data_IF_913791099796
#
_entry.id   IF_913791099796
#
_cell.length_a   1.000
_cell.length_b   1.000
_cell.length_c   1.000
_cell.angle_alpha   90.00
_cell.angle_beta   90.00
_cell.angle_gamma   90.00
#
_symmetry.space_group_name_H-M   'P 1'
#
loop_
_entity.id
_entity.type
_entity.pdbx_description
1 polymer ?
#
# COMPACT_ATOMS: atom_id res chain seq x y z
N UNK A 1 3.79 -12.44 1.30
CA UNK A 1 3.12 -11.37 0.23
C UNK A 1 2.19 -12.60 -0.33
N UNK A 2 1.36 -12.06 -1.61
CA UNK A 2 0.52 -12.73 -2.09
C UNK A 2 1.60 -12.50 -3.67
N UNK A 3 0.76 -13.47 -4.36
CA UNK A 3 1.42 -13.03 -6.19
C UNK A 3 1.57 -11.79 -6.76
N UNK A 4 0.20 -10.79 -6.23
CA UNK A 4 0.05 -9.70 -6.50
C UNK A 4 0.90 -8.25 -6.31
N UNK A 5 1.49 -9.03 -5.12
CA UNK A 5 2.94 -8.05 -4.26
C UNK A 5 4.40 -8.38 -5.25
N UNK A 6 4.15 -9.41 -6.32
CA UNK A 6 5.46 -9.90 -7.10
C UNK A 6 6.16 -8.64 -7.67
N UNK A 7 7.10 -8.34 -8.10
CA UNK A 7 7.83 -7.99 -9.19
C UNK A 7 7.08 -7.86 -10.16
N UNK A 8 7.56 -9.60 -11.08
CA UNK A 8 7.04 -9.83 -11.71
C UNK A 8 5.95 -9.71 -12.47
N UNK A 9 4.29 -9.82 -11.60
CA UNK A 9 3.64 -9.47 -11.23
C UNK A 9 2.60 -8.02 -11.53
N UNK A 10 3.36 -7.21 -10.83
CA UNK A 10 3.26 -5.90 -11.07
C UNK A 10 3.64 -5.21 -11.83
N UNK A 11 4.92 -5.16 -12.26
CA UNK A 11 5.55 -4.50 -13.69
C UNK A 11 4.87 -4.88 -15.02
N UNK A 12 4.50 -6.38 -15.29
CA UNK A 12 3.53 -6.67 -16.25
C UNK A 12 2.15 -6.03 -16.14
N UNK A 13 1.66 -6.43 -15.26
CA UNK A 13 0.18 -5.36 -15.10
C UNK A 13 0.66 -4.03 -15.25
N UNK A 14 1.31 -3.17 -14.55
CA UNK A 14 1.62 -1.63 -15.16
C UNK A 14 2.43 -1.46 -16.37
N UNK A 15 3.00 -2.20 -17.11
CA UNK A 15 3.29 -2.44 -18.67
C UNK A 15 1.96 -2.61 -19.88
N UNK A 16 1.21 -3.22 -19.20
CA UNK A 16 0.11 -3.42 -20.14
C UNK A 16 -1.48 -2.83 -19.60
N UNK A 17 -1.35 -2.37 -18.80
CA UNK A 17 -2.76 -1.91 -17.65
C UNK A 17 -2.43 -0.14 -17.40
N UNK A 18 -1.27 0.08 -16.63
CA UNK A 18 -1.26 0.69 -15.84
C UNK A 18 -0.71 1.84 -16.32
N UNK A 19 0.34 2.24 -17.79
CA UNK A 19 0.71 2.80 -18.55
C UNK A 19 -0.62 3.65 -18.97
N UNK A 20 -1.75 2.62 -19.79
CA UNK A 20 -2.71 3.18 -20.37
C UNK A 20 -3.44 3.77 -19.61
N UNK A 21 -3.71 3.47 -18.67
CA UNK A 21 -4.49 4.11 -17.08
C UNK A 21 -3.97 5.67 -17.02
N UNK A 22 -2.49 5.50 -17.37
CA UNK A 22 -1.81 6.99 -16.63
C UNK A 22 -1.46 6.78 -15.58
N UNK A 23 -1.64 5.67 -14.90
CA UNK A 23 -0.83 5.19 -13.63
C UNK A 23 0.40 5.58 -13.28
N UNK A 24 1.07 6.48 -12.57
CA UNK A 24 2.37 6.50 -12.16
C UNK A 24 3.11 5.41 -10.68
N UNK A 25 3.58 4.70 -11.20
CA UNK A 25 4.50 3.94 -9.79
C UNK A 25 5.00 5.06 -8.69
N UNK A 26 4.64 4.91 -7.54
CA UNK A 26 4.92 5.65 -6.34
C UNK A 26 5.10 4.73 -5.40
N UNK A 27 6.53 3.64 -5.31
CA UNK A 27 6.50 2.28 -4.37
C UNK A 27 7.53 3.12 -3.45
N UNK A 28 6.79 3.13 -2.32
CA UNK A 28 7.25 3.42 -1.04
C UNK A 28 8.21 2.00 -0.38
N UNK A 29 9.35 2.21 0.06
CA UNK A 29 10.08 1.46 0.71
C UNK A 29 10.55 1.85 1.65
N UNK A 30 10.27 1.40 3.44
CA UNK A 30 10.98 1.61 4.50
C UNK A 30 11.61 1.26 4.84
N UNK A 31 13.10 1.58 5.67
CA UNK A 31 14.06 0.52 6.18
C UNK A 31 13.82 0.93 6.88
N UNK A 32 14.64 0.32 8.54
CA UNK A 32 14.46 0.59 10.13
C UNK A 32 16.20 -0.15 10.22
N UNK A 33 17.17 0.72 10.68
CA UNK A 33 18.41 0.64 11.29
C UNK A 33 19.42 -0.29 9.98
N UNK A 34 19.13 0.32 8.84
CA UNK A 34 19.35 -0.31 7.43
C UNK A 34 18.94 -1.27 6.65
N UNK A 35 17.79 -2.13 7.26
CA UNK A 35 17.42 -3.53 7.13
C UNK A 35 15.77 -2.64 6.60
N UNK A 36 15.08 -3.41 5.54
CA UNK A 36 13.94 -3.56 4.97
C UNK A 36 13.12 -3.77 5.64
N UNK A 37 12.15 -2.82 6.19
CA UNK A 37 10.68 -3.03 7.07
C UNK A 37 9.56 -3.24 6.45
N UNK A 38 8.88 -2.53 5.42
CA UNK A 38 7.89 -2.47 4.70
C UNK A 38 8.61 -2.23 3.28
N UNK A 39 7.59 -2.87 2.23
CA UNK A 39 7.72 -2.34 0.92
C UNK A 39 6.22 -2.21 0.25
N UNK A 40 6.04 -1.21 0.09
CA UNK A 40 4.04 -0.57 -0.29
C UNK A 40 4.01 -0.52 -1.98
N UNK A 41 3.60 -1.20 -2.95
CA UNK A 41 3.52 -1.29 -4.56
C UNK A 41 2.14 -0.08 -4.43
N UNK A 42 2.57 0.96 -4.56
CA UNK A 42 1.19 2.30 -4.54
C UNK A 42 1.56 2.72 -6.12
N UNK A 43 0.78 3.59 -7.05
CA UNK A 43 0.59 4.08 -7.93
C UNK A 43 -0.02 5.62 -7.78
N UNK A 44 0.08 6.40 -8.57
CA UNK A 44 -0.64 8.06 -8.54
C UNK A 44 -1.38 7.80 -9.94
N UNK A 45 -2.39 8.15 -9.88
CA UNK A 45 -3.77 7.80 -11.08
C UNK A 45 -4.26 9.61 -10.74
N UNK A 46 -4.66 9.70 -11.86
CA UNK A 46 -5.80 11.01 -11.89
C UNK A 46 -7.04 11.31 -12.51
N UNK A 47 -7.49 11.29 -11.67
CA UNK A 47 -9.39 11.30 -12.00
C UNK A 47 -10.20 12.46 -11.53
N UNK A 48 -10.83 12.87 -12.03
CA UNK A 48 -12.22 14.19 -12.31
C UNK A 48 -10.86 15.56 -11.81
N UNK A 49 -9.65 15.14 -12.48
CA UNK A 49 -8.51 16.04 -12.05
C UNK A 49 -7.82 16.10 -10.22
N UNK A 50 -7.99 15.40 -10.02
CA UNK A 50 -7.57 14.81 -8.47
C UNK A 50 -6.12 13.57 -9.12
N UNK A 51 -5.26 13.60 -7.86
CA UNK A 51 -4.29 13.15 -8.44
C UNK A 51 -4.42 12.13 -6.90
N UNK A 52 -4.74 10.42 -7.06
CA UNK A 52 -5.24 9.74 -6.40
C UNK A 52 -3.88 8.64 -5.61
N UNK A 53 -3.54 8.34 -4.64
CA UNK A 53 -2.76 7.55 -4.41
C UNK A 53 -3.92 6.00 -4.08
N UNK A 54 -3.18 5.15 -4.87
CA UNK A 54 -3.77 3.88 -5.24
C UNK A 54 -2.94 2.64 -4.89
N UNK A 55 -3.26 1.18 -4.50
CA UNK A 55 -2.57 -0.30 -4.36
C UNK A 55 -2.30 -0.08 -6.42
N UNK A 56 -1.27 -0.38 -6.55
CA UNK A 56 -1.00 -0.92 -7.67
C UNK A 56 -1.39 -2.58 -8.55
N UNK A 57 -1.63 -2.37 -9.15
CA UNK A 57 -2.66 -3.64 -9.55
C UNK A 57 -3.93 -3.42 -10.21
N UNK A 58 -4.97 -2.27 -9.90
CA UNK A 58 -5.97 -2.40 -10.36
C UNK A 58 -6.86 -3.08 -9.64
N UNK A 59 -8.08 -3.04 -10.94
CA UNK A 59 -9.00 -4.11 -10.50
C UNK A 59 -8.71 -5.48 -10.52
N UNK A 60 -7.28 -5.75 -10.90
CA UNK A 60 -7.16 -7.22 -11.31
C UNK A 60 -6.11 -7.68 -10.07
N UNK A 61 -5.96 -7.42 -9.54
CA UNK A 61 -5.45 -7.83 -7.79
C UNK A 61 -6.73 -8.03 -7.03
N UNK A 62 -7.10 -9.22 -6.22
CA UNK A 62 -7.93 -9.21 -5.49
C UNK A 62 -7.38 -8.70 -4.21
N UNK A 63 -6.03 -8.97 -3.69
CA UNK A 63 -5.56 -8.78 -2.70
C UNK A 63 -4.45 -7.87 -2.54
N UNK A 64 -4.49 -6.86 -2.32
CA UNK A 64 -3.43 -5.87 -2.27
C UNK A 64 -3.47 -5.07 -0.93
N UNK A 65 -1.93 -4.75 -0.73
CA UNK A 65 -1.69 -4.30 0.61
C UNK A 65 0.21 -4.44 0.14
N UNK A 66 0.50 -4.17 1.48
CA UNK A 66 2.04 -4.00 1.43
C UNK A 66 2.71 -5.69 1.90
N UNK A 67 4.25 -5.37 1.55
CA UNK A 67 5.19 -6.57 1.73
C UNK A 67 5.69 -5.98 3.19
N UNK A 68 5.97 -6.72 3.96
CA UNK A 68 6.05 -6.81 5.92
C UNK A 68 7.22 -7.66 6.12
N UNK A 69 8.22 -7.25 6.51
CA UNK A 69 9.14 -7.92 7.23
C UNK A 69 8.46 -9.28 8.12
N UNK A 70 9.50 -10.08 8.42
CA UNK A 70 8.23 -11.03 9.08
C UNK A 70 8.03 -10.46 10.50
N UNK A 71 8.96 -10.03 11.03
CA UNK A 71 9.15 -9.37 12.25
C UNK A 71 8.73 -8.07 12.27
N UNK A 72 7.83 -7.46 11.59
CA UNK A 72 7.57 -6.21 11.28
C UNK A 72 6.58 -5.32 12.71
N UNK A 73 6.38 -6.04 13.23
CA UNK A 73 5.90 -5.53 14.68
C UNK A 73 6.36 -5.40 15.52
N UNK A 74 7.60 -6.30 16.38
CA UNK A 74 8.53 -6.35 17.05
C UNK A 74 9.43 -4.96 16.22
N UNK A 75 9.52 -4.68 15.08
CA UNK A 75 10.98 -3.61 14.50
C UNK A 75 9.80 -2.51 14.59
N UNK A 76 8.60 -2.52 14.98
CA UNK A 76 8.24 -1.47 14.85
C UNK A 76 8.17 -0.71 15.75
N UNK A 77 8.07 -1.40 17.44
CA UNK A 77 7.87 -1.23 18.27
C UNK A 77 7.04 0.23 18.77
N UNK A 78 6.24 -0.29 18.37
CA UNK A 78 4.92 0.23 18.69
C UNK A 78 4.40 0.35 19.80
N UNK A 79 4.68 1.20 20.82
CA UNK A 79 4.41 0.60 21.82
C UNK A 79 3.04 1.71 22.41
N UNK A 80 2.90 3.13 22.13
CA UNK A 80 1.69 3.80 22.05
C UNK A 80 0.38 3.24 21.04
N UNK A 81 1.00 2.49 20.28
CA UNK A 81 -0.43 2.06 19.35
C UNK A 81 -0.55 3.12 17.98
N UNK A 82 0.72 4.28 17.93
CA UNK A 82 0.27 5.22 16.72
C UNK A 82 1.50 5.21 15.57
N UNK A 83 2.34 4.13 16.35
CA UNK A 83 3.58 4.15 15.43
C UNK A 83 3.27 4.31 13.87
N UNK A 84 2.07 3.10 13.20
CA UNK A 84 2.19 2.81 12.18
C UNK A 84 1.46 4.45 11.68
N UNK A 85 0.77 4.93 12.37
CA UNK A 85 0.28 6.48 11.67
C UNK A 85 1.12 6.96 11.65
N UNK A 86 2.36 7.48 12.35
CA UNK A 86 3.21 8.66 12.33
C UNK A 86 4.08 7.76 11.29
N UNK A 87 4.46 6.73 11.04
CA UNK A 87 5.17 6.23 9.70
C UNK A 87 4.10 6.69 8.55
N UNK A 88 3.10 6.45 8.70
CA UNK A 88 2.35 6.24 7.13
C UNK A 88 2.34 8.40 7.19
N UNK A 89 2.40 9.19 7.79
CA UNK A 89 2.31 10.18 7.44
C UNK A 89 4.50 10.58 6.93
N UNK A 90 5.06 10.32 7.82
CA UNK A 90 5.90 10.54 6.50
C UNK A 90 6.11 9.78 5.28
N UNK A 91 5.78 8.54 5.06
CA UNK A 91 5.70 7.80 3.60
C UNK A 91 4.80 8.85 2.97
N UNK A 92 3.37 9.65 3.46
CA UNK A 92 2.59 10.46 2.21
C UNK A 92 3.55 11.08 1.88
N UNK A 93 4.67 11.96 2.99
CA UNK A 93 5.39 13.02 2.68
C UNK A 93 6.29 12.91 1.75
N UNK A 94 6.87 11.91 1.35
CA UNK A 94 8.00 11.30 0.81
C UNK A 94 7.57 10.84 -0.45
N UNK A 95 6.27 10.38 -0.58
CA UNK A 95 5.68 9.85 -1.64
C UNK A 95 5.17 11.30 -3.09
N UNK A 96 5.04 11.24 -4.17
CA UNK A 96 5.11 12.45 -4.94
C UNK A 96 3.25 12.71 -4.32
N UNK A 97 3.21 13.99 -4.61
CA UNK A 97 2.37 14.80 -4.45
C UNK A 97 1.34 14.27 -4.59
N UNK A 98 -0.16 14.04 -3.49
CA UNK A 98 -1.27 13.61 -4.29
C UNK A 98 -2.49 14.24 -3.22
N UNK A 99 -3.52 14.31 -3.70
CA UNK A 99 -4.58 14.72 -3.44
C UNK A 99 -5.50 14.23 -2.41
N UNK A 100 -5.59 12.81 -2.54
CA UNK A 100 -6.67 11.77 -2.21
C UNK A 100 -5.83 10.62 -1.68
N UNK A 101 -6.54 9.61 -0.77
CA UNK A 101 -5.83 8.51 -0.87
C UNK A 101 -7.01 7.65 -0.57
N UNK A 102 -6.57 6.20 -1.73
CA UNK A 102 -7.88 5.27 -2.17
C UNK A 102 -7.05 4.19 -2.18
N UNK A 103 -7.19 3.38 -1.16
CA UNK A 103 -6.56 1.82 -0.78
C UNK A 103 -7.94 0.95 -0.46
N UNK A 104 -8.31 0.27 -1.37
CA UNK A 104 -9.58 -0.61 -1.36
C UNK A 104 -8.73 -1.66 -1.92
N UNK A 105 -9.71 -3.46 -1.94
CA UNK A 105 -9.08 -4.15 -1.91
C UNK A 105 -8.21 -4.91 -1.11
N UNK A 106 -7.67 -4.02 0.18
CA UNK A 106 -6.50 -4.81 1.11
C UNK A 106 -7.58 -5.66 2.35
N UNK A 107 -6.50 -6.61 2.30
CA UNK A 107 -7.16 -7.71 3.54
C UNK A 107 -6.97 -7.01 4.88
N UNK A 108 -7.94 -7.40 5.88
CA UNK A 108 -7.34 -7.16 6.81
C UNK A 108 -6.21 -7.65 7.65
N UNK A 109 -5.90 -8.81 7.15
CA UNK A 109 -4.52 -9.85 7.70
C UNK A 109 -4.00 -9.73 6.82
N UNK A 110 -2.84 -10.25 6.63
CA UNK A 110 -1.36 -10.41 5.41
C UNK A 110 -1.05 -11.79 6.25
N UNK A 111 -0.63 -12.19 5.40
CA UNK A 111 0.72 -13.87 5.31
C UNK A 111 -0.30 -15.28 5.66
N UNK A 112 -0.02 -16.27 5.47
CA UNK A 112 -0.87 -17.70 5.91
C UNK A 112 -1.69 -17.58 6.81
N UNK A 113 -2.20 -18.53 6.85
CA UNK A 113 -3.81 -18.41 7.83
C UNK A 113 -3.33 -19.16 8.76
N UNK A 114 -1.85 -19.88 9.52
CA UNK A 114 -1.03 -20.47 10.00
C UNK A 114 0.08 -19.19 10.87
N UNK A 115 -0.06 -18.17 10.60
CA UNK A 115 0.81 -17.06 10.67
C UNK A 115 0.53 -16.10 9.93
N UNK A 116 -1.01 -15.45 10.77
CA UNK A 116 -1.40 -14.18 9.89
C UNK A 116 -0.69 -12.48 10.93
N UNK A 117 -0.34 -11.76 9.87
CA UNK A 117 0.18 -10.14 10.37
C UNK A 117 -0.84 -9.26 10.38
N UNK A 118 -0.99 -8.58 10.65
CA UNK A 118 -2.06 -7.55 11.05
C UNK A 118 -1.84 -6.61 9.41
N UNK A 119 -2.51 -5.60 8.77
CA UNK A 119 -2.68 -5.07 7.61
C UNK A 119 -2.41 -4.04 8.25
N UNK A 120 -1.35 -2.63 8.61
CA UNK A 120 -1.15 -1.75 9.26
C UNK A 120 -2.23 -0.81 8.17
N UNK A 121 -2.09 -1.12 7.07
CA UNK A 121 -3.08 0.24 6.05
C UNK A 121 -5.05 -0.17 6.46
N UNK A 122 -4.97 -1.36 6.93
CA UNK A 122 -6.38 -1.35 7.40
C UNK A 122 -6.94 -0.56 8.70
N UNK A 123 -6.00 -0.41 9.31
CA UNK A 123 -5.90 0.30 10.46
C UNK A 123 -6.36 1.79 10.68
N UNK A 124 -6.02 2.70 8.90
CA UNK A 124 -5.90 3.77 9.03
C UNK A 124 -7.13 4.42 9.01
N UNK A 125 -7.98 5.35 8.88
CA UNK A 125 -9.01 5.73 9.25
C UNK A 125 -9.89 6.16 8.18
N UNK A 126 -10.76 5.10 7.77
CA UNK A 126 -11.31 5.41 6.41
C UNK A 126 -13.14 5.89 6.50
N UNK A 127 -13.24 7.01 5.84
CA UNK A 127 -14.19 7.64 4.76
C UNK A 127 -14.43 6.45 4.21
N UNK A 128 -16.03 5.91 3.44
CA UNK A 128 -15.86 5.49 2.52
C UNK A 128 -16.07 5.92 1.60
N UNK A 129 -15.73 5.92 0.33
CA UNK A 129 -15.78 5.88 -0.85
C UNK A 129 -16.72 6.55 -1.28
N UNK A 130 -16.31 8.10 -1.82
CA UNK A 130 -17.10 8.74 -2.26
C UNK A 130 -18.83 8.43 -3.29
N UNK A 131 -18.11 7.36 -4.32
CA UNK A 131 -19.26 6.31 -4.95
C UNK A 131 -19.92 4.99 -4.58
N UNK A 132 -19.79 5.28 -3.00
CA UNK A 132 -20.50 4.06 -2.47
C UNK A 132 -21.79 4.56 -2.06
N UNK A 133 -22.07 6.03 -2.37
CA UNK A 133 -23.62 6.45 -1.93
C UNK A 133 -24.46 6.92 -2.79
#
# INVERSE_FOLDING_TARGET
>A
GTAFQTFDWLSTWHRHVGERLGIEPAIAVVARQGAPLMLAPLGIERRFGLRRLVWLGGRLADYKGPLLAHDYEARLDDASGDGFATLWQQIRRALPRHDLVMLDSQPVSLGPPGAPLDNPFAGLSTSPAPDAA
#
